data_IF_634026295193
#
_entry.id   IF_634026295193
#
_cell.length_a   1.000
_cell.length_b   1.000
_cell.length_c   1.000
_cell.angle_alpha   90.00
_cell.angle_beta   90.00
_cell.angle_gamma   90.00
#
_symmetry.space_group_name_H-M   'P 1'
#
loop_
_entity.id
_entity.type
_entity.pdbx_description
1 polymer ?
#
# COMPACT_ATOMS: atom_id res chain seq x y z
N UNK A 1 -16.84 0.86 -22.88
CA UNK A 1 -16.71 1.96 -20.99
C UNK A 1 -15.18 1.84 -20.81
N UNK A 2 -14.78 2.98 -20.62
CA UNK A 2 -13.15 3.13 -20.16
C UNK A 2 -13.18 3.16 -18.45
N UNK A 3 -13.06 2.24 -17.49
CA UNK A 3 -13.07 2.30 -16.48
C UNK A 3 -11.56 3.14 -15.78
N UNK A 4 -12.13 4.10 -15.28
CA UNK A 4 -11.38 4.93 -14.94
C UNK A 4 -11.03 5.51 -13.01
N UNK A 5 -9.72 5.89 -12.41
CA UNK A 5 -10.00 5.80 -11.53
C UNK A 5 -10.03 7.17 -10.73
N UNK A 6 -10.83 6.89 -9.34
CA UNK A 6 -11.36 8.38 -8.79
C UNK A 6 -10.19 9.24 -8.22
N UNK A 7 -9.42 10.21 -8.92
CA UNK A 7 -8.39 10.37 -9.13
C UNK A 7 -8.24 11.69 -7.43
N UNK A 8 -9.58 12.13 -6.84
CA UNK A 8 -9.53 13.17 -5.41
C UNK A 8 -9.83 11.90 -4.57
N UNK A 9 -10.39 10.53 -4.86
CA UNK A 9 -10.17 9.33 -3.69
C UNK A 9 -8.64 9.29 -3.17
N UNK A 10 -8.07 8.94 -4.78
CA UNK A 10 -6.75 8.26 -4.36
C UNK A 10 -6.03 9.90 -3.74
N UNK A 11 -6.15 11.03 -3.93
CA UNK A 11 -5.25 12.25 -3.73
C UNK A 11 -5.30 12.18 -2.23
N UNK A 12 -6.77 12.27 -1.53
CA UNK A 12 -6.86 12.07 -0.11
C UNK A 12 -6.23 10.83 0.48
N UNK A 13 -6.70 9.71 0.21
CA UNK A 13 -5.71 8.85 0.56
C UNK A 13 -4.47 9.04 0.99
N UNK A 14 -3.65 9.12 -0.12
CA UNK A 14 -2.38 9.61 0.24
C UNK A 14 -2.11 10.84 0.93
N UNK A 15 -2.79 11.87 1.25
CA UNK A 15 -2.48 12.93 2.31
C UNK A 15 -2.76 12.17 3.92
N UNK A 16 -4.17 11.26 3.66
CA UNK A 16 -4.45 10.57 4.85
C UNK A 16 -2.79 9.73 5.51
N UNK A 17 -2.22 8.88 4.83
CA UNK A 17 -1.17 8.41 4.76
C UNK A 17 0.03 8.93 5.02
N UNK A 18 0.54 10.23 4.65
CA UNK A 18 1.31 10.82 4.52
C UNK A 18 1.51 11.48 5.90
N UNK A 19 0.40 12.43 6.29
CA UNK A 19 0.22 12.67 7.77
C UNK A 19 1.16 11.37 8.77
N UNK A 20 1.02 10.28 8.71
CA UNK A 20 1.48 9.27 9.75
C UNK A 20 3.13 9.09 9.15
N UNK A 21 4.36 9.99 10.23
CA UNK A 21 5.22 9.84 10.18
C UNK A 21 5.79 11.51 9.71
N UNK A 22 4.65 12.45 9.83
CA UNK A 22 4.68 13.52 9.08
C UNK A 22 6.21 14.16 10.22
N UNK A 23 6.79 14.96 9.08
CA UNK A 23 8.14 15.57 9.17
C UNK A 23 7.77 17.34 9.29
N UNK A 24 8.83 17.60 10.01
CA UNK A 24 8.59 19.55 9.42
C UNK A 24 8.69 20.08 8.62
N UNK A 25 9.71 19.04 7.44
CA UNK A 25 10.02 19.72 6.16
C UNK A 25 8.87 19.18 5.36
N UNK A 26 7.88 18.74 5.38
CA UNK A 26 6.61 18.45 4.84
C UNK A 26 6.98 16.86 4.51
N UNK A 27 7.87 16.55 4.63
CA UNK A 27 8.28 15.05 4.58
C UNK A 27 7.57 13.59 5.16
N UNK A 28 8.10 12.45 4.77
CA UNK A 28 7.51 11.05 5.81
C UNK A 28 8.34 10.82 6.52
N UNK A 29 8.72 10.17 7.57
CA UNK A 29 9.92 9.47 8.33
C UNK A 29 8.52 7.98 9.22
N UNK A 30 8.26 6.97 8.36
CA UNK A 30 7.79 5.73 8.84
C UNK A 30 8.77 4.67 8.46
N UNK A 31 10.06 4.56 9.36
CA UNK A 31 10.68 3.24 9.29
C UNK A 31 9.87 2.00 9.25
N UNK A 32 10.14 1.05 8.35
CA UNK A 32 9.83 -0.54 8.37
C UNK A 32 10.24 -0.89 10.12
N UNK A 33 9.09 -1.38 10.32
CA UNK A 33 8.87 -1.97 12.11
C UNK A 33 8.64 -0.55 13.26
N UNK A 34 7.93 0.48 12.82
CA UNK A 34 8.26 1.61 14.29
C UNK A 34 6.25 1.41 14.20
N UNK A 35 6.21 2.33 15.22
CA UNK A 35 4.96 2.39 15.86
C UNK A 35 4.42 3.21 14.26
N UNK A 36 4.96 4.13 14.02
CA UNK A 36 4.00 4.84 12.67
C UNK A 36 4.20 3.53 11.20
N UNK A 37 5.38 3.31 11.28
CA UNK A 37 4.80 1.65 10.50
C UNK A 37 3.37 0.91 10.25
N UNK A 38 3.56 0.30 11.88
CA UNK A 38 2.36 -0.18 12.47
C UNK A 38 1.19 0.60 11.87
N UNK A 39 0.71 2.03 12.17
CA UNK A 39 -0.24 2.92 12.32
C UNK A 39 -0.47 3.30 10.76
N UNK A 40 0.76 3.03 9.83
CA UNK A 40 0.31 2.92 8.78
C UNK A 40 -0.63 1.75 7.96
N UNK A 41 0.09 0.44 8.39
CA UNK A 41 -0.34 -0.89 7.94
C UNK A 41 -1.82 -1.02 8.69
N UNK A 42 -2.32 -0.24 9.78
CA UNK A 42 -3.53 -0.26 10.41
C UNK A 42 -4.91 0.60 9.63
N UNK A 43 -4.39 1.56 9.23
CA UNK A 43 -5.00 2.29 8.31
C UNK A 43 -4.66 1.60 6.75
N UNK A 44 -4.02 1.68 6.02
CA UNK A 44 -4.38 0.50 5.29
C UNK A 44 -4.98 -1.15 5.07
N UNK A 45 -4.89 -1.38 6.39
CA UNK A 45 -5.74 -2.64 6.50
C UNK A 45 -7.28 -2.69 6.39
N UNK A 46 -7.64 -1.02 7.34
CA UNK A 46 -9.07 -0.56 7.38
C UNK A 46 -9.96 -0.40 6.24
N UNK A 47 -9.07 0.40 5.22
CA UNK A 47 -9.57 0.41 3.93
C UNK A 47 -9.98 -0.08 3.02
N UNK A 48 -8.94 -1.34 3.23
CA UNK A 48 -9.07 -2.81 2.55
C UNK A 48 -10.30 -3.59 2.86
N UNK A 49 -10.56 -3.32 4.52
CA UNK A 49 -11.86 -3.88 4.86
C UNK A 49 -13.05 -3.40 4.73
N UNK A 50 -12.53 -2.23 4.54
CA UNK A 50 -14.20 -1.27 4.48
C UNK A 50 -14.73 -1.25 2.51
N UNK A 51 -13.43 -1.82 1.93
CA UNK A 51 -13.53 -2.06 0.74
C UNK A 51 -13.99 -3.56 0.19
N UNK A 52 -14.19 -4.49 1.22
CA UNK A 52 -14.80 -6.09 1.32
C UNK A 52 -13.66 -6.75 1.18
N UNK A 53 -12.16 -6.38 1.32
CA UNK A 53 -11.44 -7.47 0.70
C UNK A 53 -11.13 -8.21 1.91
N UNK A 54 -10.27 -9.40 1.91
CA UNK A 54 -9.93 -10.24 2.75
C UNK A 54 -8.09 -9.85 3.30
N UNK A 55 -8.28 -10.16 4.35
CA UNK A 55 -6.44 -9.15 4.85
C UNK A 55 -5.66 -10.92 5.19
N UNK A 56 -4.49 -11.28 5.00
CA UNK A 56 -3.69 -11.87 5.16
C UNK A 56 -2.10 -11.70 5.72
N UNK A 57 -1.21 -11.90 6.24
CA UNK A 57 -0.07 -11.69 6.92
C UNK A 57 1.04 -12.91 6.84
N UNK A 58 1.81 -12.77 6.10
CA UNK A 58 2.68 -13.90 6.80
C UNK A 58 3.44 -13.79 7.29
N UNK A 59 4.28 -14.71 7.28
CA UNK A 59 5.49 -14.99 8.91
C UNK A 59 6.72 -13.80 8.21
N UNK A 60 7.32 -13.38 7.52
CA UNK A 60 7.76 -11.86 7.44
C UNK A 60 7.29 -10.47 7.53
N UNK A 61 5.91 -10.46 7.26
CA UNK A 61 5.18 -9.30 7.64
C UNK A 61 4.91 -8.64 6.90
N UNK A 62 4.81 -8.91 5.28
CA UNK A 62 4.16 -8.75 4.31
C UNK A 62 2.70 -8.58 4.71
N UNK A 63 1.98 -7.64 4.48
CA UNK A 63 0.11 -7.67 4.46
C UNK A 63 -0.32 -7.44 2.98
N UNK A 64 -1.26 -8.67 2.53
CA UNK A 64 -1.76 -8.94 1.81
C UNK A 64 -3.50 -9.02 2.12
N UNK A 65 -4.00 -7.50 1.11
CA UNK A 65 -5.71 -7.48 0.57
C UNK A 65 -5.87 -8.29 -1.01
N UNK A 66 -6.84 -9.04 -0.25
CA UNK A 66 -7.44 -9.81 -1.19
C UNK A 66 -8.78 -9.62 -1.86
N UNK A 67 -8.93 -9.15 -2.78
CA UNK A 67 -10.51 -8.69 -3.57
C UNK A 67 -10.94 -9.71 -4.22
N UNK A 68 -12.22 -10.24 -3.96
CA UNK A 68 -12.62 -11.93 -4.45
C UNK A 68 -12.39 -11.62 -6.19
N UNK A 69 -12.34 -12.70 -6.71
CA UNK A 69 -12.61 -12.84 -7.69
C UNK A 69 -13.70 -13.79 -8.25
N UNK A 70 -14.39 -13.98 -9.07
CA UNK A 70 -15.09 -15.09 -9.97
C UNK A 70 -14.75 -16.23 -9.62
N UNK A 71 -13.73 -17.05 -9.86
CA UNK A 71 -12.87 -18.03 -9.78
C UNK A 71 -11.89 -17.76 -8.35
N UNK A 72 -12.00 -18.60 -7.23
CA UNK A 72 -11.03 -18.83 -6.04
C UNK A 72 -9.79 -19.69 -6.18
N UNK A 73 -10.25 -20.23 -7.16
CA UNK A 73 -8.75 -20.89 -7.21
C UNK A 73 -8.14 -20.78 -8.79
N UNK A 74 -8.12 -19.49 -9.50
CA UNK A 74 -7.13 -19.29 -10.53
C UNK A 74 -6.20 -17.98 -9.38
N UNK A 75 -4.93 -18.33 -10.44
CA UNK A 75 -4.16 -17.42 -9.85
C UNK A 75 -3.86 -15.83 -9.65
N UNK A 76 -3.69 -15.05 -8.45
CA UNK A 76 -3.88 -14.01 -8.13
C UNK A 76 -2.88 -13.03 -9.24
N UNK A 77 -3.52 -12.18 -9.70
CA UNK A 77 -3.26 -11.01 -10.09
C UNK A 77 -2.41 -9.78 -9.01
N UNK A 78 -1.47 -9.48 -8.91
CA UNK A 78 -0.86 -9.24 -7.75
C UNK A 78 -0.03 -7.54 -7.69
N UNK A 79 -0.71 -6.74 -7.39
CA UNK A 79 0.12 -5.05 -7.40
C UNK A 79 0.11 -4.65 -5.85
N UNK A 80 1.36 -3.89 -5.39
CA UNK A 80 1.79 -3.48 -4.41
C UNK A 80 3.15 -2.66 -4.46
N UNK A 81 3.36 -2.22 -3.33
CA UNK A 81 5.06 -1.69 -2.91
C UNK A 81 5.29 -2.11 -1.32
N UNK A 82 5.90 -0.42 -0.89
CA UNK A 82 6.19 -0.61 0.57
C UNK A 82 5.90 0.38 1.15
N UNK A 83 5.37 0.25 2.34
CA UNK A 83 4.50 1.20 3.67
C UNK A 83 5.82 2.22 3.95
N UNK A 84 7.06 1.73 4.48
CA UNK A 84 7.80 2.29 4.97
C UNK A 84 8.83 3.26 4.20
N UNK A 85 9.34 4.00 4.62
CA UNK A 85 9.95 5.43 4.14
C UNK A 85 11.36 5.43 4.76
N UNK A 86 12.30 6.14 4.14
CA UNK A 86 13.66 6.69 4.38
C UNK A 86 13.63 8.09 5.41
N UNK A 87 14.41 8.06 6.55
CA UNK A 87 14.54 8.96 7.56
C UNK A 87 13.91 10.48 7.03
N UNK A 88 14.58 10.81 5.18
CA UNK A 88 14.03 12.39 4.95
C UNK A 88 13.16 11.93 3.87
N UNK A 89 12.15 11.40 3.67
CA UNK A 89 11.87 10.94 2.51
C UNK A 89 10.65 12.13 2.32
N UNK A 90 10.17 12.19 0.97
CA UNK A 90 8.85 12.77 -0.01
C UNK A 90 8.06 11.98 1.17
N UNK A 91 6.64 12.84 1.42
CA UNK A 91 5.85 12.74 1.63
C UNK A 91 4.90 11.22 0.76
N UNK A 92 5.22 11.51 -0.39
CA UNK A 92 4.58 10.47 -0.94
C UNK A 92 5.57 8.84 -1.68
N UNK A 93 6.49 8.90 -0.85
CA UNK A 93 7.73 7.79 -1.26
C UNK A 93 6.83 6.76 -0.06
N UNK A 94 6.73 5.45 -0.99
CA UNK A 94 6.43 4.63 -0.29
C UNK A 94 4.83 3.98 -0.15
N UNK A 95 3.88 5.34 0.00
CA UNK A 95 2.47 5.40 -0.11
C UNK A 95 2.17 5.22 -1.51
N UNK A 96 3.22 5.97 -2.96
CA UNK A 96 2.39 5.19 -4.03
C UNK A 96 3.48 4.41 -4.31
N UNK A 97 2.86 3.43 -5.05
CA UNK A 97 3.77 2.46 -6.36
C UNK A 97 4.94 2.99 -6.62
N UNK A 98 6.07 2.88 -5.87
CA UNK A 98 7.39 3.57 -6.11
C UNK A 98 8.41 2.37 -7.30
N UNK A 99 8.62 3.64 -8.45
CA UNK A 99 9.02 2.98 -9.44
C UNK A 99 10.37 3.61 -9.85
N UNK A 100 11.36 3.34 -9.66
CA UNK A 100 12.26 1.53 -9.54
C UNK A 100 13.20 1.23 -8.62
N UNK A 101 13.10 0.56 -7.92
CA UNK A 101 14.67 -0.57 -7.60
C UNK A 101 14.41 -1.81 -6.82
N UNK A 102 13.19 -2.52 -6.78
CA UNK A 102 12.85 -3.35 -6.35
C UNK A 102 12.43 -4.44 -7.64
N UNK A 103 13.06 -6.06 -7.85
CA UNK A 103 13.07 -6.81 -8.77
C UNK A 103 11.14 -7.39 -8.70
N UNK A 104 10.99 -6.87 -9.78
CA UNK A 104 8.62 -7.14 -10.06
C UNK A 104 9.51 -9.03 -10.30
N UNK A 105 9.17 -9.75 -9.43
CA UNK A 105 8.65 -10.86 -9.93
C UNK A 105 6.99 -11.26 -9.93
N UNK A 106 6.60 -10.88 -11.14
CA UNK A 106 4.92 -11.37 -11.32
C UNK A 106 5.16 -12.34 -12.73
N UNK A 107 5.27 -13.83 -11.90
CA UNK A 107 5.21 -14.56 -13.54
C UNK A 107 3.43 -14.58 -13.45
N UNK A 108 2.41 -15.24 -13.65
CA UNK A 108 1.75 -15.23 -15.42
C UNK A 108 0.84 -14.82 -15.86
N UNK A 109 0.74 -13.99 -16.77
CA UNK A 109 -0.67 -13.45 -17.21
C UNK A 109 -1.01 -14.83 -18.29
N UNK A 110 -2.33 -15.51 -17.20
CA UNK A 110 -3.24 -16.51 -18.11
C UNK A 110 -4.85 -16.00 -18.32
#
# INVERSE_FOLDING_TARGET
MMLKINGQRLWTSLMAMAEIGATARGGSCRLALSDEDRVGRELFAHWCTEAGMSLSVDPIGNLFARRPGSDPDAAPVMMGSHLDTQPKAGALMGSTVCWPDWKWYARSMT
#
